data_IF_331682792734
#
_entry.id   IF_331682792734
#
_cell.length_a   1.000
_cell.length_b   1.000
_cell.length_c   1.000
_cell.angle_alpha   90.00
_cell.angle_beta   90.00
_cell.angle_gamma   90.00
#
_symmetry.space_group_name_H-M   'P 1'
#
loop_
_entity.id
_entity.type
_entity.pdbx_description
1 polymer ?
#
# COMPACT_ATOMS: atom_id res chain seq x y z
N UNK A 1 1.39 -0.71 26.56
CA UNK A 1 1.06 0.34 25.97
C UNK A 1 -0.33 -0.86 25.42
N UNK A 2 -1.59 0.27 24.96
CA UNK A 2 -2.83 -0.80 24.31
C UNK A 2 -2.16 -0.17 23.30
N UNK A 3 -1.63 -1.07 22.26
CA UNK A 3 -1.75 -1.02 20.57
C UNK A 3 -3.00 -1.04 19.97
N UNK A 4 -3.94 -0.07 20.32
CA UNK A 4 -5.44 -0.42 19.77
C UNK A 4 -5.44 -1.24 18.45
N UNK A 5 -6.79 -2.31 18.10
CA UNK A 5 -6.57 -3.09 17.41
C UNK A 5 -7.42 -1.88 16.41
N UNK A 6 -6.38 -2.31 15.11
CA UNK A 6 -7.01 -0.97 13.68
C UNK A 6 -7.77 -1.99 12.76
N UNK A 7 -8.81 -1.89 12.19
CA UNK A 7 -9.63 -2.69 11.01
C UNK A 7 -9.16 -2.06 10.11
N UNK A 8 -9.05 -2.56 9.24
CA UNK A 8 -9.25 -1.78 7.85
C UNK A 8 -10.28 -2.44 7.14
N UNK A 9 -11.08 -1.94 6.17
CA UNK A 9 -12.16 -1.73 5.51
C UNK A 9 -11.63 -1.70 3.96
N UNK A 10 -11.57 -2.58 3.07
CA UNK A 10 -11.14 -2.18 1.94
C UNK A 10 -12.40 -2.98 0.80
N UNK A 11 -12.24 -1.94 -0.49
CA UNK A 11 -13.72 -2.56 -1.13
C UNK A 11 -13.29 -3.76 -2.12
N UNK A 12 -14.46 -4.70 -2.07
CA UNK A 12 -14.25 -6.30 -2.77
C UNK A 12 -13.25 -5.93 -3.51
N UNK A 13 -13.32 -5.25 -5.05
CA UNK A 13 -12.68 -4.91 -6.04
C UNK A 13 -11.19 -4.63 -5.61
N UNK A 14 -10.79 -4.14 -5.19
CA UNK A 14 -9.32 -3.80 -4.68
C UNK A 14 -8.80 -5.01 -3.69
N UNK A 15 -9.61 -5.96 -2.95
CA UNK A 15 -8.50 -6.61 -2.75
C UNK A 15 -7.52 -7.70 -3.40
N UNK A 16 -7.66 -8.14 -4.44
CA UNK A 16 -6.44 -8.59 -5.27
C UNK A 16 -5.43 -7.69 -4.54
N UNK A 17 -5.19 -6.84 -5.17
CA UNK A 17 -4.58 -5.22 -5.17
C UNK A 17 -3.37 -5.02 -3.97
N UNK A 18 -4.36 -5.41 -2.60
CA UNK A 18 -4.24 -5.39 -1.28
C UNK A 18 -3.50 -6.42 -0.41
N UNK A 19 -3.94 -8.07 -0.62
CA UNK A 19 -3.68 -9.47 -0.27
C UNK A 19 -2.68 -9.28 0.08
N UNK A 20 -1.36 -8.75 0.27
CA UNK A 20 0.14 -8.74 0.80
C UNK A 20 0.56 -7.46 0.87
N UNK A 21 -0.15 -6.34 0.97
CA UNK A 21 0.29 -5.08 1.79
C UNK A 21 0.62 -5.11 2.97
N UNK A 22 1.73 -4.72 3.32
CA UNK A 22 2.31 -3.97 4.66
C UNK A 22 1.82 -2.67 4.55
N UNK A 23 1.49 -2.05 5.62
CA UNK A 23 0.51 -0.48 5.78
C UNK A 23 0.97 -0.25 7.14
N UNK A 24 2.43 0.73 6.22
CA UNK A 24 3.29 1.18 7.89
C UNK A 24 2.82 2.93 8.04
N UNK A 25 2.32 3.42 9.40
CA UNK A 25 2.98 4.90 9.36
C UNK A 25 3.74 5.25 10.08
N UNK A 26 4.37 6.37 9.13
CA UNK A 26 5.50 7.63 9.71
C UNK A 26 5.67 8.63 9.46
N UNK A 27 6.21 9.30 10.74
CA UNK A 27 6.12 10.92 10.89
C UNK A 27 7.42 11.54 10.55
N UNK A 28 7.57 12.44 9.88
CA UNK A 28 8.61 13.21 10.10
C UNK A 28 8.56 14.45 10.22
N UNK A 29 9.85 15.54 9.90
CA UNK A 29 9.58 16.73 10.20
C UNK A 29 8.13 17.70 9.23
N UNK A 30 7.74 17.21 8.23
CA UNK A 30 6.68 17.27 7.69
C UNK A 30 5.47 16.85 7.69
N UNK A 31 5.75 16.03 8.97
CA UNK A 31 3.91 15.45 9.88
C UNK A 31 4.07 14.07 9.14
N UNK A 32 2.72 13.27 9.37
CA UNK A 32 3.02 11.67 8.69
C UNK A 32 2.14 11.17 8.18
N UNK A 33 3.23 10.79 6.94
CA UNK A 33 2.64 9.29 6.22
C UNK A 33 2.40 7.83 5.85
N UNK A 34 1.49 7.45 5.52
CA UNK A 34 1.34 5.69 4.98
C UNK A 34 2.28 5.71 4.28
N UNK A 35 3.38 4.74 4.46
CA UNK A 35 4.14 3.72 3.62
C UNK A 35 3.08 2.26 2.80
N UNK A 36 3.59 2.24 1.65
CA UNK A 36 3.02 1.01 0.95
C UNK A 36 3.72 0.10 0.59
N UNK A 37 4.00 -1.03 1.22
CA UNK A 37 4.93 -2.08 0.57
C UNK A 37 4.18 -3.67 0.22
N UNK A 38 3.99 -3.92 -0.85
CA UNK A 38 3.37 -5.09 -1.40
C UNK A 38 4.54 -6.06 -2.19
N UNK A 39 5.27 -6.80 -2.08
CA UNK A 39 6.40 -7.78 -2.67
C UNK A 39 5.25 -7.86 -4.22
N UNK A 40 4.50 -7.87 -4.51
CA UNK A 40 3.55 -8.23 -6.25
C UNK A 40 3.38 -6.90 -6.71
N UNK A 41 4.01 -5.38 -6.29
CA UNK A 41 4.23 -3.96 -6.89
C UNK A 41 5.44 -4.42 -7.36
N UNK A 42 5.01 -3.69 -9.12
CA UNK A 42 6.03 -3.53 -9.84
C UNK A 42 6.68 -2.51 -10.21
N UNK A 43 6.24 -1.12 -9.41
CA UNK A 43 7.16 -0.11 -8.77
C UNK A 43 6.22 0.57 -7.81
N UNK A 44 7.27 1.28 -6.80
CA UNK A 44 6.83 1.92 -6.22
C UNK A 44 6.85 3.41 -6.78
N UNK A 45 6.45 4.60 -6.54
CA UNK A 45 6.66 6.44 -6.54
C UNK A 45 7.94 6.72 -6.02
N UNK A 46 8.83 7.32 -6.23
CA UNK A 46 10.14 7.88 -4.72
C UNK A 46 9.54 8.70 -4.08
N UNK A 47 8.42 9.43 -4.13
CA UNK A 47 7.33 9.65 -2.88
C UNK A 47 7.05 8.78 -2.33
N UNK A 48 6.65 7.24 -2.49
CA UNK A 48 6.07 6.73 -1.61
C UNK A 48 4.85 6.60 -0.72
N UNK A 49 4.01 7.50 -2.19
CA UNK A 49 2.66 7.55 -2.00
C UNK A 49 1.65 6.45 -2.88
N UNK A 50 2.38 6.17 -4.03
CA UNK A 50 1.76 5.56 -5.49
C UNK A 50 2.46 4.15 -5.66
N UNK A 51 1.77 3.29 -6.11
CA UNK A 51 2.19 1.99 -6.40
C UNK A 51 1.59 1.68 -7.80
N UNK A 52 2.25 1.18 -8.99
CA UNK A 52 1.67 0.45 -9.94
C UNK A 52 1.73 -1.22 -9.87
N UNK A 53 0.39 -1.78 -10.15
CA UNK A 53 0.17 -3.76 -10.11
C UNK A 53 0.92 -3.71 -11.20
N UNK A 54 1.97 -4.71 -11.44
CA UNK A 54 2.63 -5.67 -12.86
C UNK A 54 1.33 -6.04 -13.71
N UNK A 55 1.52 -5.16 -15.05
CA UNK A 55 0.38 -5.16 -15.99
C UNK A 55 0.50 -6.41 -16.66
N UNK A 56 -0.19 -7.54 -16.76
CA UNK A 56 -0.39 -8.74 -17.55
C UNK A 56 0.44 -8.63 -19.25
N UNK A 57 1.05 -9.21 -19.13
CA UNK A 57 2.23 -9.02 -20.47
C UNK A 57 0.98 -9.73 -21.72
N UNK A 58 -0.18 -8.36 -22.45
CA UNK A 58 -0.97 -8.26 -23.07
C UNK A 58 -2.40 -7.88 -23.20
N UNK A 59 -2.27 -6.56 -22.11
CA UNK A 59 -3.56 -5.81 -22.27
C UNK A 59 -2.83 -4.29 -23.55
N UNK A 60 -3.91 -4.88 -24.37
CA UNK A 60 -3.64 -3.91 -25.72
C UNK A 60 -5.31 -3.32 -25.61
#
# INVERSE_FOLDING_TARGET
MDNGEVELVVRAIAWPHVQQLTLDYSEDLMGGSFRFDNPALSQTCNCGQSFSWPQQPNQN
#
